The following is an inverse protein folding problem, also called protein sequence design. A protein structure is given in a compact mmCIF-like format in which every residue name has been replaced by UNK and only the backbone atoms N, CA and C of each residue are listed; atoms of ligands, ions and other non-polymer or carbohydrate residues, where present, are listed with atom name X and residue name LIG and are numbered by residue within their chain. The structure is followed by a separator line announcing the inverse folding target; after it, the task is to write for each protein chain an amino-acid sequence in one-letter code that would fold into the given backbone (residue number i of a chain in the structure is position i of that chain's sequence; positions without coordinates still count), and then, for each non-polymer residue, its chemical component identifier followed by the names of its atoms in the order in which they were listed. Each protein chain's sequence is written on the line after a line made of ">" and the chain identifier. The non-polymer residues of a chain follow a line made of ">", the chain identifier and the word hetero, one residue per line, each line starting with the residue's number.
data_IF_951840133309
#
_entry.id   IF_951840133309
#
_cell.length_a   1.000
_cell.length_b   1.000
_cell.length_c   1.000
_cell.angle_alpha   90.00
_cell.angle_beta   90.00
_cell.angle_gamma   90.00
#
_symmetry.space_group_name_H-M   'P 1'
#
loop_
_entity.id
_entity.type
_entity.pdbx_description
1 polymer ?
#
# COMPACT_ATOMS: atom_id res chain seq x y z
N UNK A 1 7.69 -13.70 -4.02
CA UNK A 1 8.00 -14.93 -2.75
C UNK A 1 6.24 -15.68 -2.80
N UNK A 2 6.79 -17.09 -3.85
CA UNK A 2 6.20 -18.18 -3.54
C UNK A 2 5.91 -18.80 -2.47
N UNK A 3 6.97 -19.20 -2.13
CA UNK A 3 7.02 -19.85 -0.18
C UNK A 3 6.66 -18.82 0.63
N UNK A 4 6.14 -17.69 1.13
CA UNK A 4 5.64 -16.61 1.55
C UNK A 4 4.22 -16.81 1.49
N UNK A 5 3.69 -17.10 0.36
CA UNK A 5 2.18 -17.05 0.56
C UNK A 5 1.62 -17.88 0.65
N UNK A 6 2.23 -19.21 0.05
CA UNK A 6 2.33 -20.51 0.72
C UNK A 6 1.88 -21.11 2.29
N UNK A 7 3.02 -19.73 2.88
CA UNK A 7 2.59 -19.75 4.43
C UNK A 7 1.70 -18.91 4.99
N UNK A 8 1.39 -18.02 3.89
CA UNK A 8 0.20 -16.81 4.23
C UNK A 8 -1.15 -17.71 4.30
N UNK A 9 -1.26 -18.27 3.27
CA UNK A 9 -2.13 -19.33 3.04
C UNK A 9 -2.58 -19.82 4.21
N UNK A 10 -2.11 -20.56 5.08
CA UNK A 10 -2.17 -21.29 6.24
C UNK A 10 -3.07 -20.53 7.37
N UNK A 11 -2.76 -19.49 7.00
CA UNK A 11 -3.24 -18.42 8.63
C UNK A 11 -4.72 -18.48 8.67
N UNK A 12 -5.12 -18.64 9.37
CA UNK A 12 -6.43 -18.55 10.25
C UNK A 12 -6.95 -16.47 9.25
N UNK A 13 -8.41 -16.80 8.55
CA UNK A 13 -9.12 -15.69 7.67
C UNK A 13 -7.93 -15.04 6.83
N UNK A 14 -6.89 -15.82 6.54
CA UNK A 14 -6.34 -15.69 4.99
C UNK A 14 -7.20 -16.37 3.95
N UNK A 15 -8.76 -15.81 3.53
CA UNK A 15 -8.80 -16.38 1.80
C UNK A 15 -8.13 -17.26 0.94
N UNK A 16 -7.20 -15.90 0.30
CA UNK A 16 -6.86 -15.87 -0.64
C UNK A 16 -4.88 -15.91 -0.58
N UNK A 17 -4.38 -16.06 -1.26
CA UNK A 17 -2.83 -15.69 -1.18
C UNK A 17 -1.94 -15.92 -2.38
N UNK A 18 -1.37 -15.00 -2.80
CA UNK A 18 -0.79 -14.96 -4.30
C UNK A 18 0.32 -14.51 -4.15
N UNK A 19 1.48 -15.19 -4.99
CA UNK A 19 2.33 -14.19 -5.67
C UNK A 19 2.33 -13.39 -6.53
N UNK A 20 2.60 -12.14 -6.64
CA UNK A 20 2.16 -11.41 -7.81
C UNK A 20 3.28 -10.18 -8.04
N UNK A 21 4.59 -10.85 -9.18
CA UNK A 21 5.14 -10.20 -9.57
C UNK A 21 5.61 -8.55 -9.74
N UNK A 22 4.76 -7.65 -9.76
CA UNK A 22 4.43 -6.39 -9.48
C UNK A 22 3.03 -5.81 -9.02
N UNK A 23 2.62 -6.04 -8.32
CA UNK A 23 1.51 -6.18 -7.04
C UNK A 23 1.53 -4.19 -7.88
N UNK A 24 1.85 -3.94 -8.29
CA UNK A 24 1.72 -2.00 -8.29
C UNK A 24 1.10 -1.74 -9.80
N UNK A 25 1.98 -2.59 -10.02
CA UNK A 25 1.33 -2.65 -11.58
C UNK A 25 -0.09 -2.67 -11.88
N UNK A 26 -0.46 -2.28 -13.19
CA UNK A 26 -2.32 -1.97 -13.50
C UNK A 26 -2.64 -3.28 -13.53
N UNK A 27 -2.13 -4.46 -14.22
CA UNK A 27 -2.13 -5.85 -14.12
C UNK A 27 -2.17 -6.00 -13.05
N UNK A 28 -1.58 -5.92 -12.05
CA UNK A 28 -1.06 -6.47 -10.80
C UNK A 28 -2.25 -5.95 -9.68
N UNK A 29 -2.49 -4.34 -10.06
CA UNK A 29 -3.91 -4.31 -9.06
C UNK A 29 -4.91 -4.64 -9.33
N UNK A 30 -5.29 -4.58 -10.95
CA UNK A 30 -6.69 -5.30 -11.23
C UNK A 30 -7.09 -6.97 -10.93
N UNK A 31 -5.75 -7.79 -10.92
CA UNK A 31 -6.04 -9.28 -9.95
C UNK A 31 -6.18 -8.93 -8.38
N UNK A 32 -5.74 -8.00 -7.73
CA UNK A 32 -6.40 -7.57 -6.53
C UNK A 32 -7.93 -7.47 -6.45
N UNK A 33 -8.18 -6.03 -7.31
CA UNK A 33 -9.29 -6.18 -7.57
C UNK A 33 -10.57 -7.04 -7.64
N UNK A 34 -10.25 -7.99 -8.82
CA UNK A 34 -11.00 -9.38 -9.20
C UNK A 34 -10.79 -10.44 -7.78
N UNK A 35 -10.07 -10.16 -7.02
CA UNK A 35 -10.10 -11.19 -5.33
C UNK A 35 -10.40 -10.72 -4.78
N UNK A 36 -10.42 -9.39 -4.58
CA UNK A 36 -11.78 -8.58 -3.83
C UNK A 36 -13.23 -8.85 -4.09
N UNK A 37 -13.12 -8.58 -5.45
CA UNK A 37 -14.75 -9.14 -5.68
C UNK A 37 -15.06 -10.79 -5.98
N UNK A 38 -14.64 -11.30 -6.09
CA UNK A 38 -14.86 -13.17 -6.56
C UNK A 38 -15.12 -13.13 -4.85
N UNK A 39 -13.86 -13.04 -3.86
CA UNK A 39 -14.00 -13.55 -2.89
C UNK A 39 -14.65 -12.41 -1.70
N UNK A 40 -15.41 -11.70 -1.90
CA UNK A 40 -15.78 -10.85 -0.97
C UNK A 40 -14.77 -10.49 -0.02
N UNK A 41 -13.45 -10.03 -0.49
CA UNK A 41 -12.45 -9.89 0.84
C UNK A 41 -12.65 -8.28 2.05
N UNK A 42 -12.46 -8.00 2.71
CA UNK A 42 -12.62 -7.40 3.77
C UNK A 42 -11.19 -6.47 4.15
N UNK A 43 -10.21 -7.23 4.27
CA UNK A 43 -8.82 -6.81 4.18
C UNK A 43 -7.92 -7.19 3.36
N UNK A 44 -6.82 -6.32 3.36
CA UNK A 44 -6.15 -6.41 2.51
C UNK A 44 -4.54 -6.56 2.56
N UNK A 45 -3.89 -7.36 2.37
CA UNK A 45 -2.34 -7.02 3.05
C UNK A 45 -1.72 -7.46 2.01
N UNK A 46 -0.75 -6.14 1.47
CA UNK A 46 0.47 -6.43 0.46
C UNK A 46 1.86 -6.06 0.65
N UNK A 47 2.31 -7.41 0.60
CA UNK A 47 4.04 -7.89 0.86
C UNK A 47 4.38 -7.42 -0.33
N UNK A 48 5.46 -6.02 -0.17
CA UNK A 48 6.05 -5.65 -1.16
C UNK A 48 7.27 -4.81 -0.65
N UNK A 49 7.01 -3.32 -1.14
CA UNK A 49 7.71 -2.18 -1.10
C UNK A 49 7.11 -1.53 0.14
N UNK A 50 8.37 -0.07 0.56
CA UNK A 50 7.58 0.51 1.99
C UNK A 50 6.43 1.26 1.38
N UNK A 51 5.68 1.46 2.40
CA UNK A 51 4.26 2.03 2.49
C UNK A 51 4.25 3.24 2.44
N UNK A 52 5.69 3.63 2.18
CA UNK A 52 6.17 5.55 2.23
C UNK A 52 6.15 5.86 1.02
N UNK A 53 5.59 4.41 -0.27
CA UNK A 53 5.94 4.95 -2.14
C UNK A 53 4.82 4.28 -2.64
N UNK A 54 4.04 3.15 -2.19
CA UNK A 54 2.76 2.92 -2.88
C UNK A 54 1.72 2.59 -2.14
N UNK A 55 1.73 2.88 -0.50
CA UNK A 55 0.60 2.92 0.04
C UNK A 55 -0.69 3.72 -0.51
N UNK A 56 -0.15 5.05 -0.89
CA UNK A 56 -1.38 5.60 -1.67
C UNK A 56 -1.83 5.18 -3.16
N UNK A 57 -1.24 5.15 -3.72
CA UNK A 57 -1.41 3.85 -4.86
C UNK A 57 -2.28 2.63 -4.61
N UNK A 58 -2.26 1.77 -3.68
CA UNK A 58 -3.30 0.62 -3.09
C UNK A 58 -3.71 1.11 -2.25
N UNK A 59 -4.19 2.12 -1.61
CA UNK A 59 -5.03 2.87 -1.17
C UNK A 59 -6.85 3.89 -2.11
N UNK A 60 -5.99 3.81 -3.28
CA UNK A 60 -6.98 4.43 -4.32
C UNK A 60 -7.36 3.32 -5.21
N UNK A 61 -6.30 1.80 -5.19
CA UNK A 61 -6.80 0.54 -5.68
C UNK A 61 -7.86 0.45 -5.19
N UNK A 62 -8.00 -0.12 -4.11
CA UNK A 62 -8.98 -0.14 -2.67
C UNK A 62 -10.58 0.89 -3.10
N UNK A 63 -10.15 1.60 -3.35
CA UNK A 63 -11.26 2.73 -3.20
C UNK A 63 -11.79 2.48 -4.49
N UNK A 64 -11.48 2.17 -5.42
CA UNK A 64 -11.88 2.19 -6.91
C UNK A 64 -12.22 0.48 -7.11
N UNK A 65 -12.25 -0.12 -5.40
CA UNK A 65 -12.79 -1.96 -5.51
C UNK A 65 -13.99 -1.35 -4.59
N UNK A 66 -13.95 -0.56 -3.90
CA UNK A 66 -15.29 -0.01 -3.06
C UNK A 66 -15.15 -0.65 -1.72
N UNK A 67 -13.66 -0.70 -1.56
CA UNK A 67 -13.21 -0.99 -0.05
C UNK A 67 -12.54 0.10 0.63
N UNK A 68 -13.18 0.33 1.77
CA UNK A 68 -12.65 1.29 2.57
C UNK A 68 -10.76 0.96 2.52
N UNK A 69 -10.31 2.39 2.43
CA UNK A 69 -8.82 2.41 1.69
C UNK A 69 -8.02 2.02 3.46
N UNK A 70 -8.35 2.21 4.32
CA UNK A 70 -7.53 2.09 5.55
C UNK A 70 -7.84 0.32 6.36
N UNK A 71 -8.17 -0.23 5.56
CA UNK A 71 -8.58 -1.75 5.75
C UNK A 71 -7.58 -3.01 5.30
N UNK A 72 -6.11 -2.05 4.82
CA UNK A 72 -5.29 -2.16 3.76
C UNK A 72 -3.90 -1.99 4.90
N UNK A 73 -3.10 -3.00 4.95
CA UNK A 73 -1.67 -2.95 5.77
C UNK A 73 -0.61 -3.58 4.16
N UNK A 74 0.22 -2.92 4.99
CA UNK A 74 1.42 -3.41 3.48
C UNK A 74 2.58 -3.84 4.87
N UNK A 75 3.25 -5.34 4.15
CA UNK A 75 4.60 -5.92 5.04
C UNK A 75 5.71 -5.15 3.80
N UNK A 76 7.00 -4.33 4.29
CA UNK A 76 7.58 -4.02 3.59
C UNK A 76 9.14 -5.50 3.45
N UNK A 77 8.86 -6.13 2.34
CA UNK A 77 9.73 -7.22 2.48
C UNK A 77 10.70 -6.37 1.37
N UNK A 78 11.12 -5.89 0.68
CA UNK A 78 12.03 -5.12 0.00
C UNK A 78 13.15 -4.19 0.88
N UNK A 79 12.64 -2.64 0.96
CA UNK A 79 14.09 -2.12 1.63
C UNK A 79 14.21 -2.80 3.05
N UNK A 80 13.23 -3.06 3.84
CA UNK A 80 13.74 -4.26 5.21
C UNK A 80 13.90 -5.20 5.31
N UNK A 81 13.80 -5.92 3.86
CA UNK A 81 13.99 -6.98 4.03
C UNK A 81 14.94 -7.79 2.92
N UNK A 82 14.51 -8.34 1.47
CA UNK A 82 15.45 -8.43 1.05
C UNK A 82 16.34 -7.68 0.28
N UNK A 83 16.79 -6.43 0.05
CA UNK A 83 17.70 -5.44 0.15
C UNK A 83 18.38 -5.43 0.65
N UNK A 84 18.60 -6.06 2.14
CA UNK A 84 20.11 -6.01 3.11
C UNK A 84 19.84 -7.12 4.04
N UNK A 85 19.25 -8.03 3.40
CA UNK A 85 19.75 -9.33 3.39
C UNK A 85 20.09 -10.46 2.23
N UNK A 86 20.71 -9.64 1.46
CA UNK A 86 20.73 -10.40 0.06
C UNK A 86 21.83 -11.72 0.18
N UNK A 87 22.64 -11.77 0.96
CA UNK A 87 23.48 -13.14 1.15
C UNK A 87 22.98 -13.93 1.56
N UNK A 88 21.65 -13.84 2.47
CA UNK A 88 20.81 -14.45 3.39
C UNK A 88 19.89 -14.97 3.04
N UNK A 89 19.39 -15.84 1.95
CA UNK A 89 17.85 -15.49 1.39
C UNK A 89 17.05 -16.67 2.29
N UNK A 90 17.60 -17.57 3.07
CA UNK A 90 16.66 -18.76 3.72
C UNK A 90 16.51 -17.79 5.13
N UNK A 91 17.08 -16.85 5.67
CA UNK A 91 16.92 -16.47 6.78
C UNK A 91 15.71 -14.93 6.49
N UNK A 92 15.78 -14.03 5.41
CA UNK A 92 15.24 -13.44 4.73
C UNK A 92 13.52 -13.58 4.57
N UNK A 93 13.84 -14.96 3.90
CA UNK A 93 12.23 -15.29 4.00
C UNK A 93 11.50 -16.07 4.95
N UNK A 94 12.52 -16.53 5.99
CA UNK A 94 11.70 -16.19 7.29
C UNK A 94 11.58 -15.35 8.04
N UNK A 95 12.40 -14.14 7.88
CA UNK A 95 11.97 -12.91 8.47
C UNK A 95 10.58 -12.04 7.35
N UNK A 96 10.56 -12.46 6.12
CA UNK A 96 9.47 -11.97 5.56
C UNK A 96 8.40 -12.75 5.55
N UNK A 97 8.06 -13.87 5.85
CA UNK A 97 6.98 -14.58 6.61
C UNK A 97 6.36 -14.21 7.69
N UNK A 98 7.65 -13.73 8.87
CA UNK A 98 7.17 -12.97 10.25
C UNK A 98 6.64 -11.91 10.01
N UNK A 99 7.28 -11.10 8.82
CA UNK A 99 6.64 -9.55 9.03
C UNK A 99 5.02 -10.14 8.31
N UNK A 100 4.82 -11.16 7.13
CA UNK A 100 3.45 -10.53 6.93
C UNK A 100 2.42 -11.41 7.91
N UNK A 101 3.25 -12.36 8.86
CA UNK A 101 1.75 -12.58 10.42
C UNK A 101 1.94 -11.34 10.73
N UNK A 102 2.85 -10.57 10.86
CA UNK A 102 2.64 -9.50 11.71
C UNK A 102 1.39 -8.81 11.43
N UNK A 103 1.78 -8.23 9.75
CA UNK A 103 1.10 -7.06 8.91
C UNK A 103 -0.94 -8.21 9.01
N UNK A 104 -0.83 -8.85 8.82
CA UNK A 104 -2.37 -10.33 9.02
C UNK A 104 -3.07 -9.74 10.31
N UNK A 105 -1.86 -9.74 11.77
CA UNK A 105 -2.63 -9.16 12.59
C UNK A 105 -2.85 -8.16 13.21
N UNK A 106 -2.26 -7.16 12.22
CA UNK A 106 -2.70 -5.84 12.23
C UNK A 106 -4.00 -5.85 11.85
N UNK A 107 -3.80 -6.22 10.07
CA UNK A 107 -5.07 -6.28 9.43
C UNK A 107 -6.43 -6.60 9.92
N UNK A 108 -6.57 -7.59 10.95
CA UNK A 108 -7.61 -8.34 11.48
C UNK A 108 -8.23 -7.06 12.64
N UNK A 109 -7.41 -6.18 12.92
CA UNK A 109 -7.68 -5.21 13.96
C UNK A 109 -8.32 -3.61 13.13
N UNK A 110 -8.26 -3.82 12.29
CA UNK A 110 -8.43 -2.62 11.20
C UNK A 110 -9.66 -1.96 11.24
N UNK A 111 -10.55 -1.02 11.35
CA UNK A 111 -11.49 -0.34 11.28
C UNK A 111 -11.65 0.53 10.28
N UNK A 112 -12.51 0.57 9.27
CA UNK A 112 -12.79 1.17 8.49
C UNK A 112 -13.20 2.47 8.80
N UNK A 113 -12.10 3.80 8.13
CA UNK A 113 -12.32 4.99 8.65
C UNK A 113 -12.85 6.13 7.45
N UNK A 114 -13.22 7.37 7.73
CA UNK A 114 -13.36 8.56 7.13
C UNK A 114 -12.52 9.58 6.56
N UNK A 115 -12.44 10.09 5.43
CA UNK A 115 -10.90 10.90 5.41
C UNK A 115 -12.18 12.15 5.63
N UNK A 116 -11.42 13.34 6.94
CA UNK A 116 -11.72 14.12 6.93
C UNK A 116 -11.48 15.28 5.71
N UNK A 117 -12.88 16.05 5.40
CA UNK A 117 -12.46 17.13 4.33
C UNK A 117 -12.37 18.65 5.08
N UNK A 118 -10.72 18.93 5.17
CA UNK A 118 -10.36 20.52 6.02
C UNK A 118 -10.60 21.80 4.26
N UNK A 119 -11.24 22.73 4.94
CA UNK A 119 -11.42 23.73 4.34
C UNK A 119 -9.73 24.68 3.62
N UNK A 120 -9.55 24.28 2.54
CA UNK A 120 -8.46 25.54 1.83
C UNK A 120 -8.60 26.76 1.79
N UNK A 121 -7.87 27.16 3.00
CA UNK A 121 -7.41 28.71 2.60
C UNK A 121 -6.82 29.26 1.54
N UNK A 122 -7.23 30.04 0.46
CA UNK A 122 -6.66 30.52 -1.00
C UNK A 122 -5.40 31.70 -0.97
N UNK A 123 -4.17 30.77 -0.10
CA UNK A 123 -3.23 32.15 0.33
C UNK A 123 -1.92 30.99 0.50
N UNK A 124 -0.74 31.73 -0.40
CA UNK A 124 0.35 30.68 -0.32
C UNK A 124 1.04 31.30 0.09
N UNK A 125 2.20 31.10 1.19
CA UNK A 125 3.83 31.62 1.55
C UNK A 125 4.97 31.28 0.87
N UNK A 126 5.36 31.97 0.48
CA UNK A 126 6.59 31.76 0.03
C UNK A 126 8.00 32.18 0.79
N UNK A 127 8.58 31.23 1.22
CA UNK A 127 9.83 32.18 2.25
C UNK A 127 11.40 31.73 1.06
N UNK A 128 11.76 32.39 1.08
CA UNK A 128 13.18 32.90 0.06
C UNK A 128 12.31 33.03 -1.27
N UNK A 129 13.08 33.97 -1.96
CA UNK A 129 13.22 34.67 -3.20
C UNK A 129 14.77 35.25 -3.93
N UNK A 130 15.26 34.27 -4.55
CA UNK A 130 16.31 34.44 -5.02
C UNK A 130 16.62 34.64 -6.59
N UNK A 131 17.07 35.30 -7.37
CA UNK A 131 17.72 35.42 -8.45
C UNK A 131 18.07 34.21 -9.21
N UNK A 132 16.44 33.88 -10.01
CA UNK A 132 16.74 33.15 -11.24
C UNK A 132 14.95 32.66 -11.73
N UNK A 133 14.14 33.66 -12.20
CA UNK A 133 13.01 33.24 -12.72
C UNK A 133 11.91 32.37 -11.73
N UNK A 134 11.45 32.78 -10.88
CA UNK A 134 10.03 32.40 -10.38
C UNK A 134 8.96 33.38 -10.31
N UNK A 135 8.26 33.33 -11.80
CA UNK A 135 7.19 33.68 -12.03
C UNK A 135 5.78 32.23 -11.81
N UNK A 136 4.94 32.41 -10.54
CA UNK A 136 3.50 31.70 -10.15
C UNK A 136 2.64 32.95 -11.05
N UNK A 137 2.20 31.84 -12.13
CA UNK A 137 0.41 32.08 -12.23
C UNK A 137 -0.31 31.27 -11.56
N UNK A 138 -0.89 32.27 -10.80
CA UNK A 138 -2.20 31.55 -10.40
C UNK A 138 -2.95 32.16 -11.32
N UNK A 139 -4.00 31.08 -11.69
CA UNK A 139 -5.28 31.25 -12.43
C UNK A 139 -6.16 30.35 -11.72
N UNK A 140 -7.22 31.05 -11.03
CA UNK A 140 -8.50 30.54 -10.64
C UNK A 140 -9.34 29.80 -11.32
N UNK A 141 -9.78 28.75 -12.00
CA UNK A 141 -10.13 28.22 -12.92
C UNK A 141 -11.90 28.65 -12.30
N UNK A 142 -12.25 29.16 -11.20
CA UNK A 142 -13.03 29.53 -10.42
C UNK A 142 -14.11 31.23 -10.25
N UNK A 143 -13.55 31.83 -10.78
CA UNK A 143 -14.19 32.98 -10.97
C UNK A 143 -15.14 33.47 -12.40
#
# INVERSE_FOLDING_TARGET
>A
CQKVAELASQLDDVIVSKDIIYACSEPGQQQIKNDILEHGLNRIVVASCSPRLHEPTFRQMLQSADLNPYLLEMANLREQCSWVHMNEPEAATKKATDLVKMAISRVRLLMPLEGERLPLTKRTLIIGGFYEHVSFHFYSPWD
#
